data_IF_168410754419
#
_entry.id   IF_168410754419
#
_cell.length_a   1.000
_cell.length_b   1.000
_cell.length_c   1.000
_cell.angle_alpha   90.00
_cell.angle_beta   90.00
_cell.angle_gamma   90.00
#
_symmetry.space_group_name_H-M   'P 1'
#
loop_
_entity.id
_entity.type
_entity.pdbx_description
1 polymer ?
#
# COMPACT_ATOMS: atom_id res chain seq x y z
N UNK A 1 5.71 15.41 -10.38
CA UNK A 1 6.66 14.81 -10.78
C UNK A 1 7.25 14.11 -9.04
N UNK A 2 6.49 13.24 -8.88
CA UNK A 2 6.91 12.25 -7.77
C UNK A 2 6.20 12.82 -6.28
N UNK A 3 7.19 13.86 -5.85
CA UNK A 3 6.80 15.04 -4.64
C UNK A 3 4.70 14.92 -4.68
N UNK A 4 4.19 15.44 -5.81
CA UNK A 4 3.25 15.68 -5.64
C UNK A 4 2.38 14.75 -5.35
N UNK A 5 2.60 13.22 -5.90
CA UNK A 5 1.83 12.01 -5.90
C UNK A 5 2.14 11.66 -4.05
N UNK A 6 2.85 11.71 -3.27
CA UNK A 6 3.43 11.63 -2.26
C UNK A 6 2.39 12.54 -1.31
N UNK A 7 2.16 13.56 -1.35
CA UNK A 7 1.66 14.56 -1.12
C UNK A 7 0.28 14.30 -1.08
N UNK A 8 -0.38 14.17 -2.23
CA UNK A 8 -1.87 13.27 -2.62
C UNK A 8 -2.13 12.82 -1.91
N UNK A 9 -1.31 11.23 -1.81
CA UNK A 9 -1.26 9.98 -0.86
C UNK A 9 -1.32 10.31 0.54
N UNK A 10 -0.64 11.44 1.40
CA UNK A 10 -0.58 11.64 2.52
C UNK A 10 -2.06 12.30 3.04
N UNK A 11 -2.45 13.52 1.67
CA UNK A 11 -3.54 13.94 2.13
C UNK A 11 -4.81 12.99 1.93
N UNK A 12 -5.24 12.11 1.24
CA UNK A 12 -5.98 10.89 0.75
C UNK A 12 -5.76 9.84 2.07
N UNK A 13 -4.98 9.69 2.84
CA UNK A 13 -4.96 9.02 4.13
C UNK A 13 -5.30 9.78 5.32
N UNK A 14 -5.14 10.79 5.15
CA UNK A 14 -5.43 11.82 6.13
C UNK A 14 -7.05 12.12 6.35
N UNK A 15 -7.82 12.05 4.64
CA UNK A 15 -8.92 12.33 4.26
C UNK A 15 -9.58 10.74 5.16
N UNK A 16 -8.89 9.58 4.28
CA UNK A 16 -9.53 8.62 4.83
C UNK A 16 -9.58 8.23 6.38
N UNK A 17 -8.44 8.70 6.95
CA UNK A 17 -8.60 8.60 9.00
C UNK A 17 -9.94 9.76 9.15
N UNK A 18 -10.11 11.06 8.69
CA UNK A 18 -11.50 11.47 9.14
C UNK A 18 -12.59 11.32 8.80
N UNK A 19 -12.83 10.29 7.40
CA UNK A 19 -14.16 9.50 7.60
C UNK A 19 -14.30 8.27 8.12
N UNK A 20 -13.29 7.60 9.12
CA UNK A 20 -13.07 6.24 9.16
C UNK A 20 -13.69 6.77 10.70
N UNK A 21 -13.30 7.97 11.31
CA UNK A 21 -13.68 8.24 12.47
C UNK A 21 -15.71 8.14 12.83
N UNK A 22 -16.25 8.68 11.53
CA UNK A 22 -17.57 8.34 11.79
C UNK A 22 -17.98 6.42 11.73
N UNK A 23 -17.30 5.76 10.69
CA UNK A 23 -17.62 4.44 10.77
C UNK A 23 -17.05 3.15 11.69
N UNK A 24 -15.96 3.86 12.65
CA UNK A 24 -15.59 3.26 13.60
C UNK A 24 -14.62 2.52 13.05
N UNK A 25 -14.16 2.76 11.72
CA UNK A 25 -12.66 1.71 11.44
C UNK A 25 -11.66 2.45 11.79
N UNK A 26 -10.61 0.83 11.72
CA UNK A 26 -9.17 1.81 12.62
C UNK A 26 -8.57 2.09 10.46
N UNK A 27 -7.51 2.48 11.02
CA UNK A 27 -6.70 2.68 9.83
C UNK A 27 -4.90 2.49 10.31
N UNK A 28 -4.22 1.94 9.12
CA UNK A 28 -3.16 1.78 9.19
C UNK A 28 -2.27 2.30 8.22
N UNK A 29 -1.33 2.86 8.73
CA UNK A 29 -0.29 3.30 7.26
C UNK A 29 0.54 2.92 7.58
N UNK A 30 1.17 2.23 6.56
CA UNK A 30 2.58 1.53 5.87
C UNK A 30 3.05 2.55 4.89
N UNK A 31 3.73 3.42 4.71
CA UNK A 31 5.04 3.51 3.74
C UNK A 31 5.96 2.66 3.66
N UNK A 32 5.99 2.29 2.38
CA UNK A 32 7.73 1.73 1.61
C UNK A 32 8.77 2.49 0.99
N UNK A 33 9.62 2.46 1.25
CA UNK A 33 10.64 3.44 0.50
C UNK A 33 12.24 2.90 1.36
N UNK A 34 12.78 3.21 0.00
CA UNK A 34 14.41 3.26 0.63
C UNK A 34 14.54 1.43 0.25
N UNK A 35 14.96 0.40 1.54
CA UNK A 35 15.25 -0.70 1.13
C UNK A 35 14.13 -1.84 2.08
N UNK A 36 13.27 -0.92 2.99
CA UNK A 36 12.09 -1.70 3.50
C UNK A 36 10.84 -0.62 3.54
N UNK A 37 9.28 -1.48 4.65
CA UNK A 37 8.47 -1.01 4.50
C UNK A 37 8.26 -0.85 6.15
N UNK A 38 7.97 0.08 6.54
CA UNK A 38 7.88 0.16 8.17
C UNK A 38 6.16 0.64 8.69
N UNK A 39 5.60 0.22 9.73
CA UNK A 39 4.25 0.77 10.33
C UNK A 39 3.76 1.98 10.82
N UNK A 40 4.22 2.97 9.61
CA UNK A 40 4.60 4.63 10.68
C UNK A 40 3.20 4.66 11.38
N UNK A 41 1.81 4.47 11.35
CA UNK A 41 0.47 3.42 12.33
C UNK A 41 -0.02 2.68 12.25
N UNK A 42 0.30 2.33 13.70
CA UNK A 42 -0.56 0.85 13.62
C UNK A 42 -2.24 0.84 13.68
N UNK A 43 -2.97 -0.08 13.31
CA UNK A 43 -4.16 0.15 13.88
C UNK A 43 -4.86 0.89 14.57
N UNK A 44 -5.11 2.38 14.05
CA UNK A 44 -6.09 3.46 15.07
C UNK A 44 -6.83 4.56 14.79
N UNK A 45 -7.49 5.02 14.98
CA UNK A 45 -8.75 6.08 14.64
C UNK A 45 -8.12 7.30 15.22
N UNK A 46 -6.52 7.78 15.47
CA UNK A 46 -6.35 8.94 16.36
C UNK A 46 -5.58 9.78 14.92
N UNK A 47 -6.62 10.46 14.30
CA UNK A 47 -6.26 11.48 13.15
C UNK A 47 -5.25 12.36 13.49
N UNK A 48 -4.98 13.01 14.89
CA UNK A 48 -3.80 14.20 15.24
C UNK A 48 -2.40 13.11 15.19
N UNK A 49 -2.40 11.46 15.74
CA UNK A 49 -1.29 10.91 15.01
C UNK A 49 -0.73 10.16 14.38
N UNK A 50 -1.73 9.82 13.29
CA UNK A 50 -1.21 10.24 12.07
C UNK A 50 -0.89 11.55 11.49
N UNK A 51 -1.58 12.61 11.24
CA UNK A 51 -1.08 13.78 10.79
C UNK A 51 0.31 14.03 11.46
N UNK A 52 0.75 13.95 12.50
CA UNK A 52 1.94 14.36 13.28
C UNK A 52 3.09 13.27 12.51
N UNK A 53 3.05 12.24 12.24
CA UNK A 53 3.59 10.65 11.68
C UNK A 53 3.50 11.30 10.18
N UNK A 54 2.62 11.51 9.33
CA UNK A 54 2.74 11.72 8.28
C UNK A 54 3.67 12.80 7.70
N UNK A 55 3.13 13.91 8.16
CA UNK A 55 4.21 15.47 8.14
C UNK A 55 5.72 15.17 7.84
N UNK A 56 5.86 14.12 8.97
CA UNK A 56 7.36 13.55 9.11
C UNK A 56 7.91 13.02 8.37
N UNK A 57 7.22 12.16 7.51
CA UNK A 57 7.19 11.38 6.45
C UNK A 57 8.24 11.38 5.40
N UNK A 58 9.80 11.14 5.01
CA UNK A 58 10.61 11.51 4.37
C UNK A 58 10.07 10.66 2.88
N UNK A 59 10.15 11.30 1.91
CA UNK A 59 10.04 11.22 0.61
C UNK A 59 11.69 10.76 -0.35
N UNK A 60 11.29 9.76 -1.03
CA UNK A 60 12.43 9.19 -1.97
C UNK A 60 13.33 8.12 -1.50
N UNK A 61 14.04 7.45 -2.53
CA UNK A 61 14.51 6.43 -2.35
C UNK A 61 14.03 5.08 -2.96
N UNK A 62 14.27 3.33 -2.47
CA UNK A 62 13.61 2.73 -3.28
C UNK A 62 12.40 2.41 -3.10
N UNK A 63 11.83 1.48 -3.85
CA UNK A 63 10.20 0.95 -3.90
C UNK A 63 9.71 -0.57 -3.62
N UNK A 64 10.13 -0.97 -2.19
CA UNK A 64 9.88 -2.64 -1.88
C UNK A 64 8.55 -3.00 -1.90
N UNK A 65 8.02 -2.74 -2.85
CA UNK A 65 5.98 -3.07 -3.18
C UNK A 65 6.25 -4.06 -2.22
N UNK A 66 6.69 -5.01 -2.51
CA UNK A 66 6.52 -6.70 -2.05
C UNK A 66 6.44 -6.54 -0.44
N UNK A 67 7.21 -5.81 0.24
CA UNK A 67 7.61 -5.80 1.45
C UNK A 67 6.28 -4.83 2.41
N UNK A 68 6.12 -4.03 1.36
CA UNK A 68 4.96 -3.34 1.97
C UNK A 68 3.62 -4.30 1.92
N UNK A 69 3.42 -4.75 0.41
CA UNK A 69 2.11 -5.44 0.98
C UNK A 69 2.12 -6.50 1.75
N UNK A 70 3.42 -7.27 1.54
CA UNK A 70 3.31 -8.45 2.84
C UNK A 70 3.16 -7.81 4.28
N UNK A 71 3.62 -6.74 4.63
CA UNK A 71 3.49 -5.93 5.68
C UNK A 71 1.94 -5.24 5.87
N UNK A 72 1.14 -5.14 4.61
CA UNK A 72 0.03 -4.86 5.18
C UNK A 72 -0.81 -6.08 5.79
N UNK A 73 -0.29 -7.19 5.05
CA UNK A 73 -1.30 -8.48 5.26
C UNK A 73 -1.02 -9.09 6.44
N UNK A 74 0.62 -8.94 7.19
CA UNK A 74 0.77 -9.51 8.23
C UNK A 74 -0.23 -8.19 9.44
N UNK A 75 -0.04 -6.99 9.38
CA UNK A 75 -0.78 -6.04 10.11
C UNK A 75 -2.16 -6.36 10.32
N UNK A 76 -2.69 -6.96 9.10
CA UNK A 76 -4.31 -7.38 9.21
C UNK A 76 -4.26 -7.87 9.60
N UNK A 77 -3.49 -9.43 9.57
CA UNK A 77 -3.84 -10.77 10.02
C UNK A 77 -3.62 -10.57 11.78
N UNK A 78 -2.47 -9.75 12.04
CA UNK A 78 -2.98 -9.72 13.73
C UNK A 78 -3.80 -8.76 14.35
N UNK A 79 -4.47 -7.79 13.53
CA UNK A 79 -5.34 -6.77 14.05
C UNK A 79 -7.14 -7.63 13.92
N UNK A 80 -7.13 -8.91 12.77
CA UNK A 80 -8.27 -9.55 13.03
C UNK A 80 -8.10 -10.88 14.08
N UNK A 81 -6.92 -11.46 14.24
CA UNK A 81 -6.64 -12.08 15.25
C UNK A 81 -7.14 -11.32 16.78
N UNK A 82 -6.46 -10.25 16.89
CA UNK A 82 -6.58 -9.21 18.02
C UNK A 82 -8.36 -9.33 18.65
N UNK A 83 -9.05 -9.34 17.65
CA UNK A 83 -10.72 -9.10 17.68
C UNK A 83 -11.41 -7.29 17.04
N UNK A 84 -10.19 -7.12 17.06
CA UNK A 84 -10.56 -5.51 16.91
C UNK A 84 -11.26 -5.28 15.37
N UNK A 85 -11.13 -5.88 14.77
CA UNK A 85 -11.65 -5.83 13.34
C UNK A 85 -12.11 -7.01 12.55
N UNK A 86 -13.29 -6.76 11.89
CA UNK A 86 -13.42 -7.86 11.62
C UNK A 86 -13.32 -8.46 9.82
N UNK A 87 -13.06 -7.22 9.16
CA UNK A 87 -12.79 -6.86 8.01
C UNK A 87 -12.01 -6.25 7.32
N UNK A 88 -10.84 -6.50 6.37
CA UNK A 88 -9.42 -6.04 6.18
C UNK A 88 -9.28 -5.42 4.82
N UNK A 89 -9.17 -4.25 4.02
CA UNK A 89 -9.09 -3.56 3.17
C UNK A 89 -7.35 -2.75 2.94
N UNK A 90 -6.75 -3.77 2.14
CA UNK A 90 -5.45 -3.10 1.74
C UNK A 90 -6.08 -2.25 1.05
N UNK A 91 -5.06 -0.77 0.87
CA UNK A 91 -5.55 -0.11 -0.04
C UNK A 91 -4.21 0.47 -0.62
N UNK A 92 -3.61 0.37 -1.81
CA UNK A 92 -2.60 0.44 -2.17
C UNK A 92 -2.39 1.55 -3.27
N UNK A 93 -1.87 2.31 -3.00
CA UNK A 93 -1.49 3.58 -4.14
C UNK A 93 0.09 3.26 -4.50
N UNK A 94 0.21 3.44 -5.64
CA UNK A 94 1.24 2.82 -6.27
C UNK A 94 1.41 3.52 -7.25
N UNK A 95 2.51 3.73 -8.16
CA UNK A 95 2.88 3.60 -9.36
C UNK A 95 3.36 1.97 -10.01
N UNK A 96 3.14 1.00 -9.27
CA UNK A 96 3.84 -0.06 -9.48
C UNK A 96 4.73 -0.51 -9.99
N UNK A 97 5.65 0.45 -9.69
CA UNK A 97 7.42 0.53 -10.19
C UNK A 97 7.87 -0.53 -8.60
N UNK A 98 8.46 -1.19 -8.91
CA UNK A 98 9.18 -1.58 -7.28
C UNK A 98 10.88 -1.89 -8.16
N UNK A 99 12.05 -1.90 -7.22
CA UNK A 99 13.25 -1.95 -7.42
C UNK A 99 13.82 -2.33 -6.20
N UNK A 100 12.88 -2.79 -5.17
CA UNK A 100 13.50 -3.58 -3.96
C UNK A 100 12.74 -5.23 -3.72
N UNK A 101 13.68 -5.54 -3.79
CA UNK A 101 13.30 -7.32 -3.95
C UNK A 101 12.81 -7.55 -2.42
N UNK A 102 11.90 -8.39 -1.87
CA UNK A 102 11.13 -9.16 -0.61
C UNK A 102 12.71 -9.82 -0.23
N UNK A 103 13.95 -10.32 -0.18
CA UNK A 103 14.98 -10.74 0.55
C UNK A 103 15.42 -9.38 1.20
N UNK A 104 15.75 -8.54 -0.05
CA UNK A 104 16.51 -7.57 0.38
C UNK A 104 15.92 -6.79 1.59
N UNK A 105 14.75 -7.00 1.90
CA UNK A 105 13.80 -5.82 2.79
C UNK A 105 13.85 -6.63 3.75
N UNK A 106 14.36 -7.80 4.09
CA UNK A 106 14.22 -8.72 5.32
C UNK A 106 15.17 -9.22 5.78
N UNK A 107 16.12 -9.25 4.72
CA UNK A 107 17.82 -9.96 5.11
C UNK A 107 18.71 -9.05 5.75
N UNK A 108 18.62 -8.80 6.43
CA UNK A 108 20.11 -7.38 7.04
C UNK A 108 21.55 -7.62 6.48
N UNK A 109 21.42 -8.72 6.38
CA UNK A 109 22.66 -9.36 5.65
C UNK A 109 22.68 -9.08 4.05
N UNK A 110 21.52 -9.27 3.36
CA UNK A 110 21.18 -8.90 1.95
C UNK A 110 21.64 -7.75 1.94
N UNK A 111 20.95 -6.75 2.91
CA UNK A 111 20.75 -5.62 2.94
C UNK A 111 22.28 -4.59 2.72
N UNK A 112 22.85 -5.59 3.46
CA UNK A 112 24.54 -4.50 3.98
C UNK A 112 25.30 -5.30 2.76
N UNK A 113 25.31 -6.54 1.86
CA UNK A 113 25.80 -6.59 0.60
C UNK A 113 26.15 -6.04 -0.78
N UNK A 114 26.63 -4.66 -1.00
CA UNK A 114 26.35 -4.28 -2.09
C UNK A 114 26.80 -4.65 -3.31
N UNK A 115 27.47 -5.72 -3.36
CA UNK A 115 27.71 -6.72 -4.60
C UNK A 115 26.64 -7.76 -4.87
N UNK A 116 25.31 -7.84 -4.08
CA UNK A 116 24.54 -8.77 -4.49
C UNK A 116 24.01 -8.11 -5.81
N UNK A 117 23.84 -9.47 -6.83
CA UNK A 117 23.25 -8.93 -7.90
C UNK A 117 21.86 -8.63 -7.93
N UNK A 118 21.79 -7.51 -8.74
CA UNK A 118 20.16 -6.66 -8.56
C UNK A 118 19.20 -7.59 -8.86
N UNK A 119 17.78 -7.51 -8.53
CA UNK A 119 17.08 -8.76 -9.25
C UNK A 119 16.41 -8.29 -10.44
N UNK A 120 16.03 -8.85 -11.12
CA UNK A 120 15.54 -8.44 -12.80
C UNK A 120 14.29 -7.96 -12.24
N UNK A 121 13.56 -7.26 -13.24
CA UNK A 121 12.55 -7.08 -13.06
C UNK A 121 11.38 -7.58 -13.18
N UNK A 122 11.71 -9.17 -13.94
CA UNK A 122 10.84 -10.25 -13.23
C UNK A 122 10.65 -10.77 -12.63
N UNK A 123 11.88 -11.03 -11.91
CA UNK A 123 11.86 -11.80 -10.45
C UNK A 123 10.86 -10.75 -9.83
N UNK A 124 11.27 -9.69 -9.27
CA UNK A 124 10.23 -8.61 -8.75
C UNK A 124 8.96 -8.39 -9.35
N UNK A 125 8.82 -8.47 -10.25
CA UNK A 125 7.14 -8.85 -10.41
C UNK A 125 6.11 -10.16 -9.98
N UNK A 126 7.11 -10.99 -9.76
CA UNK A 126 6.53 -12.48 -9.65
C UNK A 126 6.59 -12.59 -8.09
N UNK A 127 7.63 -12.06 -7.00
CA UNK A 127 7.30 -11.89 -5.94
C UNK A 127 5.95 -11.04 -5.27
N UNK A 128 5.78 -9.94 -6.34
CA UNK A 128 4.77 -8.98 -5.91
C UNK A 128 3.64 -9.80 -6.16
N UNK A 129 3.05 -10.40 -7.25
CA UNK A 129 1.81 -11.39 -7.67
C UNK A 129 1.90 -12.58 -6.53
N UNK A 130 2.69 -12.88 -6.50
CA UNK A 130 2.97 -14.09 -4.84
C UNK A 130 2.06 -13.58 -3.85
N UNK A 131 3.04 -12.10 -3.55
CA UNK A 131 2.40 -11.46 -2.64
C UNK A 131 0.46 -11.06 -2.73
N UNK A 132 0.71 -10.63 -3.74
CA UNK A 132 -0.92 -10.23 -4.38
C UNK A 132 -1.66 -11.38 -3.81
N UNK A 133 -1.28 -12.59 -4.53
CA UNK A 133 -2.04 -13.92 -4.29
C UNK A 133 -2.47 -14.41 -2.90
N UNK A 134 -1.16 -14.07 -2.28
CA UNK A 134 -1.58 -14.35 -0.59
C UNK A 134 -2.53 -13.68 0.02
N UNK A 135 -2.68 -11.80 -0.62
CA UNK A 135 -3.77 -11.03 0.32
C UNK A 135 -5.26 -11.94 0.05
N UNK A 136 -5.29 -12.45 -1.35
CA UNK A 136 -6.53 -13.15 -1.79
C UNK A 136 -7.03 -14.20 -0.82
N UNK A 137 -5.92 -15.09 -0.37
CA UNK A 137 -6.14 -16.27 0.37
C UNK A 137 -6.38 -15.68 1.40
N UNK A 138 -5.87 -14.78 2.50
CA UNK A 138 -6.05 -14.32 3.57
C UNK A 138 -7.50 -13.74 3.53
N UNK A 139 -8.21 -13.32 2.67
CA UNK A 139 -9.91 -13.30 2.76
C UNK A 139 -9.81 -11.70 2.76
N UNK A 140 -8.69 -11.27 2.60
CA UNK A 140 -8.72 -9.14 2.96
C UNK A 140 -8.55 -8.92 1.06
N UNK A 141 -9.27 -8.23 1.11
CA UNK A 141 -9.44 -7.02 0.09
C UNK A 141 -8.38 -6.35 -0.36
N UNK A 142 -8.25 -5.85 -1.86
CA UNK A 142 -7.23 -4.79 -2.10
C UNK A 142 -7.61 -4.26 -2.97
N UNK A 143 -7.81 -2.90 -2.87
CA UNK A 143 -7.89 -1.54 -3.75
C UNK A 143 -6.26 -1.38 -4.31
N UNK A 144 -6.42 -1.32 -5.75
CA UNK A 144 -5.03 -0.52 -5.99
C UNK A 144 -5.25 0.64 -6.89
N UNK A 145 -4.35 1.89 -6.43
CA UNK A 145 -4.65 2.77 -6.76
C UNK A 145 -3.45 3.64 -7.38
N UNK A 146 -3.80 3.40 -9.31
CA UNK A 146 -2.29 3.06 -9.75
C UNK A 146 -2.17 4.61 -9.90
N UNK A 147 -0.98 5.78 -9.99
CA UNK A 147 -0.81 6.80 -9.97
C UNK A 147 -0.11 7.10 -11.44
N UNK A 148 0.64 5.94 -11.79
CA UNK A 148 1.08 6.07 -12.93
C UNK A 148 0.77 6.87 -14.46
N UNK A 149 1.45 7.98 -15.21
CA UNK A 149 1.01 8.67 -16.35
C UNK A 149 1.24 7.57 -17.72
N UNK A 150 -0.11 7.66 -18.38
CA UNK A 150 -0.10 7.09 -19.48
C UNK A 150 0.82 6.73 -21.04
N UNK A 151 1.81 7.53 -20.70
CA UNK A 151 2.80 7.72 -21.68
C UNK A 151 3.94 6.21 -21.55
N UNK A 152 3.71 6.30 -19.43
CA UNK A 152 4.92 5.28 -19.23
C UNK A 152 4.35 3.75 -18.75
N UNK A 153 3.26 3.63 -18.85
CA UNK A 153 2.18 2.71 -18.15
C UNK A 153 2.12 1.07 -18.38
N UNK A 154 2.97 0.15 -17.21
CA UNK A 154 3.74 -1.23 -17.44
C UNK A 154 2.67 -1.72 -17.39
N UNK A 155 1.22 -1.46 -17.01
CA UNK A 155 0.25 -2.03 -16.60
C UNK A 155 0.11 -2.77 -15.45
N UNK A 156 0.76 -2.94 -14.37
CA UNK A 156 1.40 -3.88 -13.57
C UNK A 156 0.95 -3.74 -12.37
N UNK A 157 0.55 -2.74 -12.03
CA UNK A 157 -0.83 -1.99 -10.99
C UNK A 157 -1.50 -2.72 -11.08
N UNK A 158 -2.69 -2.87 -12.40
CA UNK A 158 -3.47 -3.61 -12.81
C UNK A 158 -3.84 -4.98 -12.71
N UNK A 159 -2.45 -5.64 -13.04
CA UNK A 159 -2.00 -7.47 -12.88
C UNK A 159 -2.18 -7.76 -11.24
N UNK A 160 -1.85 -6.80 -10.25
CA UNK A 160 -1.32 -6.98 -8.68
C UNK A 160 -2.85 -6.78 -8.38
N UNK A 161 -3.75 -5.94 -8.58
CA UNK A 161 -5.32 -6.08 -8.48
C UNK A 161 -5.73 -6.95 -8.91
N UNK A 162 -5.71 -7.49 -9.83
CA UNK A 162 -6.30 -9.20 -10.95
C UNK A 162 -6.05 -10.30 -10.18
N UNK A 163 -4.53 -10.40 -9.54
CA UNK A 163 -4.02 -11.74 -8.46
C UNK A 163 -4.92 -11.41 -7.39
N UNK A 164 -5.27 -10.53 -6.96
CA UNK A 164 -5.43 -10.23 -5.48
C UNK A 164 -7.30 -10.17 -5.65
N UNK A 165 -7.60 -10.66 -6.74
CA UNK A 165 -9.15 -10.46 -6.90
C UNK A 165 -9.73 -9.21 -6.89
N UNK A 166 -8.85 -7.78 -7.07
CA UNK A 166 -9.05 -6.81 -5.90
C UNK A 166 -9.33 -5.77 -7.28
N UNK A 167 -9.78 -4.56 -6.81
CA UNK A 167 -10.27 -3.14 -7.46
C UNK A 167 -9.12 -2.56 -7.41
N UNK A 168 -9.05 -2.25 -9.02
CA UNK A 168 -8.47 -1.08 -9.68
C UNK A 168 -9.03 0.04 -10.74
N UNK A 169 -8.07 1.24 -9.73
CA UNK A 169 -8.54 2.11 -10.27
C UNK A 169 -7.17 2.94 -10.80
N UNK A 170 -6.92 3.58 -12.44
CA UNK A 170 -6.76 4.27 -12.73
C UNK A 170 -6.48 6.20 -12.69
N UNK A 171 -5.76 6.68 -11.54
CA UNK A 171 -5.66 7.74 -11.23
C UNK A 171 -4.72 8.98 -11.07
N UNK A 172 -4.38 9.16 -12.47
CA UNK A 172 -2.73 10.01 -13.01
C UNK A 172 -3.29 11.53 -12.50
N UNK A 173 -2.01 11.09 -11.63
CA UNK A 173 -1.83 12.90 -11.09
C UNK A 173 -3.28 12.76 -10.17
N UNK A 174 -3.99 12.35 -9.82
CA UNK A 174 -5.17 12.55 -8.83
C UNK A 174 -4.68 13.14 -7.77
N UNK A 175 -5.35 14.38 -7.13
CA UNK A 175 -5.69 14.90 -5.99
C UNK A 175 -5.53 13.86 -4.76
N UNK A 176 -5.74 14.33 -3.62
CA UNK A 176 -6.19 13.75 -2.73
C UNK A 176 -7.48 13.63 -2.13
N UNK A 177 -8.43 14.69 -2.64
CA UNK A 177 -9.93 13.86 -2.62
C UNK A 177 -10.55 12.77 -3.64
N UNK A 178 -9.83 12.79 -4.89
CA UNK A 178 -10.39 12.24 -6.01
C UNK A 178 -9.97 10.88 -5.07
N UNK A 179 -8.89 10.47 -4.92
CA UNK A 179 -8.02 8.78 -4.09
C UNK A 179 -9.26 8.76 -2.47
N UNK A 180 -9.89 9.75 -2.18
CA UNK A 180 -10.01 9.42 -0.78
C UNK A 180 -11.64 9.08 -1.32
N UNK A 181 -12.44 9.71 -2.43
CA UNK A 181 -13.41 8.99 -3.09
C UNK A 181 -13.26 7.59 -3.61
N UNK A 182 -12.49 7.55 -4.28
CA UNK A 182 -12.25 6.10 -4.91
C UNK A 182 -12.28 4.96 -3.85
N UNK A 183 -11.30 5.13 -2.68
CA UNK A 183 -11.43 4.21 -1.67
C UNK A 183 -12.60 4.10 -0.93
N UNK A 184 -13.58 5.49 -0.65
CA UNK A 184 -14.68 5.20 0.01
C UNK A 184 -15.80 4.67 -1.19
N UNK A 185 -15.70 4.30 -2.12
CA UNK A 185 -16.46 3.78 -3.09
C UNK A 185 -16.70 2.39 -2.68
N UNK A 186 -15.08 1.73 -2.76
CA UNK A 186 -14.48 0.52 -2.57
C UNK A 186 -15.24 0.25 -1.00
N UNK A 187 -14.61 0.89 -0.70
CA UNK A 187 -14.97 0.22 1.28
C UNK A 187 -17.03 0.10 1.40
N UNK A 188 -17.35 0.81 0.83
CA UNK A 188 -18.72 0.77 0.49
C UNK A 188 -19.37 -0.26 0.35
N UNK A 189 -18.92 -0.64 -0.89
CA UNK A 189 -19.27 -1.80 -1.82
C UNK A 189 -18.99 -3.26 -0.75
N UNK A 190 -17.21 -2.86 -0.44
CA UNK A 190 -17.02 -4.46 0.55
C UNK A 190 -17.62 -4.28 2.06
N UNK A 191 -18.54 -2.95 2.48
CA UNK A 191 -19.35 -3.14 3.58
C UNK A 191 -20.75 -3.76 3.18
N UNK A 192 -21.46 -3.55 1.82
CA UNK A 192 -22.67 -4.52 1.35
C UNK A 192 -22.57 -5.09 0.94
N UNK A 193 -21.40 -5.88 0.66
CA UNK A 193 -20.95 -7.24 -0.12
C UNK A 193 -20.89 -8.34 1.15
#
# INVERSE_FOLDING_TARGET
MALNRMQNAKGAALKLLAESYTSRDQVSIIPFRGDYAEVLLPPSRSIAMARKRLEKLPCGGGSPLAHGLSTAVRVGLNAEKSGDVGRIMIVAITDGRANVSLKRSTDPEAAAASDAPRPSSQELKDEILEVAGKIYKAGMSLLVIDTENKFVSTGFAKEIARVAQGKYYYLPNASDAVISAATKTALTDLKSS
#
